data_IF_011287282402
#
_entry.id   IF_011287282402
#
_cell.length_a   1.000
_cell.length_b   1.000
_cell.length_c   1.000
_cell.angle_alpha   90.00
_cell.angle_beta   90.00
_cell.angle_gamma   90.00
#
_symmetry.space_group_name_H-M   'P 1'
#
loop_
_entity.id
_entity.type
_entity.pdbx_description
1 polymer ?
#
# COMPACT_ATOMS: atom_id res chain seq x y z
N UNK A 1 4.85 27.57 -14.59
CA UNK A 1 4.15 26.58 -14.56
C UNK A 1 5.40 25.70 -13.68
N UNK A 2 5.00 25.74 -12.43
CA UNK A 2 6.11 25.26 -11.12
C UNK A 2 5.50 25.37 -9.80
N UNK A 3 3.83 24.35 -10.11
CA UNK A 3 3.23 24.22 -8.73
C UNK A 3 3.23 22.44 -8.59
N UNK A 4 3.48 21.73 -9.53
CA UNK A 4 2.74 20.17 -9.36
C UNK A 4 4.12 19.57 -8.68
N UNK A 5 5.26 20.11 -8.63
CA UNK A 5 6.46 19.56 -7.45
C UNK A 5 5.66 19.74 -5.83
N UNK A 6 4.94 20.71 -5.62
CA UNK A 6 4.28 20.75 -4.19
C UNK A 6 3.71 19.34 -4.18
N UNK A 7 3.80 17.87 -5.09
CA UNK A 7 3.27 16.62 -4.45
C UNK A 7 3.84 15.88 -3.85
N UNK A 8 5.81 16.26 -4.48
CA UNK A 8 6.28 15.43 -3.97
C UNK A 8 7.00 14.66 -2.13
N UNK A 9 6.52 15.75 -1.76
CA UNK A 9 7.13 15.76 0.00
C UNK A 9 5.96 15.75 0.85
N UNK A 10 5.10 15.50 0.41
CA UNK A 10 3.31 15.64 1.34
C UNK A 10 2.52 14.47 0.83
N UNK A 11 2.53 14.53 -0.67
CA UNK A 11 1.42 13.83 -1.13
C UNK A 11 1.46 11.89 -1.47
N UNK A 12 3.31 11.89 -1.47
CA UNK A 12 3.55 10.43 -1.69
C UNK A 12 3.15 9.71 -0.57
N UNK A 13 3.49 9.96 1.00
CA UNK A 13 2.31 9.19 2.16
C UNK A 13 1.37 8.79 2.46
N UNK A 14 0.27 10.32 1.98
CA UNK A 14 -1.11 9.93 2.16
C UNK A 14 -1.67 9.39 0.87
N UNK A 15 -0.88 9.43 -0.23
CA UNK A 15 -1.44 8.56 -1.40
C UNK A 15 -1.14 6.80 -1.48
N UNK A 16 -0.33 6.36 -0.54
CA UNK A 16 0.02 5.00 -0.22
C UNK A 16 -0.95 4.67 0.54
N UNK A 17 -0.88 5.58 1.68
CA UNK A 17 -1.99 5.34 2.74
C UNK A 17 -3.44 4.96 2.06
N UNK A 18 -3.82 5.47 1.24
CA UNK A 18 -5.31 5.60 0.32
C UNK A 18 -5.21 4.41 -0.39
N UNK A 19 -4.38 4.24 -0.82
CA UNK A 19 -3.96 2.44 -1.69
C UNK A 19 -4.23 1.30 -0.38
N UNK A 20 -3.50 2.09 0.48
CA UNK A 20 -3.54 0.70 2.06
C UNK A 20 -4.61 0.30 2.21
N UNK A 21 -5.78 1.43 1.87
CA UNK A 21 -7.06 0.84 2.75
C UNK A 21 -7.95 0.68 1.28
N UNK A 22 -7.76 0.61 0.09
CA UNK A 22 -7.95 0.30 -1.54
C UNK A 22 -7.70 -1.30 -1.16
N UNK A 23 -6.54 -1.56 -0.68
CA UNK A 23 -6.03 -3.05 -0.81
C UNK A 23 -6.52 -3.81 0.30
N UNK A 24 -6.93 -3.31 1.03
CA UNK A 24 -7.42 -3.56 2.72
C UNK A 24 -8.61 -3.93 2.15
N UNK A 25 -9.78 -3.11 1.94
CA UNK A 25 -10.99 -3.95 1.04
C UNK A 25 -11.21 -4.54 0.16
N UNK A 26 -10.31 -4.17 -0.70
CA UNK A 26 -10.52 -5.69 -1.96
C UNK A 26 -10.05 -6.87 -1.47
N UNK A 27 -9.24 -7.08 -0.31
CA UNK A 27 -7.99 -8.46 0.10
C UNK A 27 -9.72 -8.81 0.60
N UNK A 28 -10.47 -7.84 1.88
CA UNK A 28 -11.87 -8.57 2.28
C UNK A 28 -12.68 -9.10 1.54
N UNK A 29 -12.66 -8.09 1.08
CA UNK A 29 -14.08 -8.08 -0.34
C UNK A 29 -13.48 -9.73 -1.21
N UNK A 30 -12.37 -9.76 -1.27
CA UNK A 30 -12.03 -11.26 -2.45
C UNK A 30 -12.33 -12.09 -1.34
N UNK A 31 -11.53 -12.48 0.16
CA UNK A 31 -11.49 -13.29 1.27
C UNK A 31 -12.93 -13.50 1.26
N UNK A 32 -13.82 -12.55 1.18
CA UNK A 32 -15.73 -12.76 1.87
C UNK A 32 -16.17 -13.37 0.12
N UNK A 33 -15.87 -13.34 -1.04
CA UNK A 33 -16.27 -13.93 -2.07
C UNK A 33 -15.70 -15.21 -2.15
N UNK A 34 -14.64 -15.17 -1.92
CA UNK A 34 -14.01 -16.97 -1.63
C UNK A 34 -14.67 -17.92 -0.97
N UNK A 35 -15.27 -17.19 0.48
CA UNK A 35 -16.15 -18.12 1.26
C UNK A 35 -17.63 -18.40 0.98
N UNK A 36 -17.72 -17.77 -0.02
CA UNK A 36 -19.35 -17.84 -0.73
C UNK A 36 -19.40 -18.53 -1.82
N UNK A 37 -17.46 -18.60 -2.16
CA UNK A 37 -17.94 -19.45 -4.03
C UNK A 37 -17.63 -20.64 -3.72
N UNK A 38 -18.40 -21.99 -4.34
CA UNK A 38 -18.61 -23.07 -3.89
C UNK A 38 -17.58 -24.03 -4.82
N UNK A 39 -16.56 -23.04 -5.35
CA UNK A 39 -15.62 -23.50 -6.54
C UNK A 39 -14.54 -24.13 -5.75
N UNK A 40 -13.51 -23.33 -5.13
CA UNK A 40 -12.41 -23.04 -4.40
C UNK A 40 -12.12 -23.66 -3.35
N UNK A 41 -12.57 -24.46 -2.27
CA UNK A 41 -12.41 -25.23 -1.22
C UNK A 41 -12.69 -24.56 -0.07
N UNK A 42 -13.95 -23.67 -0.42
CA UNK A 42 -14.43 -22.74 0.87
C UNK A 42 -14.16 -21.93 1.55
N UNK A 43 -14.58 -21.98 3.00
CA UNK A 43 -14.34 -21.15 4.22
C UNK A 43 -12.61 -20.92 4.55
N UNK A 44 -12.18 -21.96 4.53
CA UNK A 44 -10.83 -22.24 4.70
C UNK A 44 -9.93 -21.24 3.77
N UNK A 45 -9.82 -21.41 2.24
CA UNK A 45 -9.27 -20.96 1.40
C UNK A 45 -10.31 -19.23 1.55
N UNK A 46 -10.87 -19.08 1.92
CA UNK A 46 -11.81 -17.95 2.12
C UNK A 46 -10.74 -16.99 3.52
N UNK A 47 -10.30 -18.26 4.35
CA UNK A 47 -9.63 -17.64 5.19
C UNK A 47 -8.47 -17.05 5.24
N UNK A 48 -8.07 -18.10 4.65
CA UNK A 48 -6.35 -18.04 4.18
C UNK A 48 -5.97 -16.78 3.57
N UNK A 49 -7.17 -16.66 2.47
CA UNK A 49 -7.18 -15.45 1.29
C UNK A 49 -7.45 -14.30 2.78
N UNK A 50 -8.18 -14.00 3.28
CA UNK A 50 -8.52 -12.93 4.16
C UNK A 50 -6.78 -12.77 5.08
N UNK A 51 -6.48 -13.62 5.96
CA UNK A 51 -5.23 -13.47 6.77
C UNK A 51 -4.25 -13.19 5.92
N UNK A 52 -3.68 -13.81 4.43
CA UNK A 52 -2.84 -13.62 3.89
C UNK A 52 -3.23 -12.84 3.32
N UNK A 53 -3.92 -12.20 2.53
CA UNK A 53 -4.06 -10.64 1.82
C UNK A 53 -4.14 -9.58 2.70
N UNK A 54 -4.81 -9.48 3.95
CA UNK A 54 -4.35 -8.35 5.44
C UNK A 54 -2.98 -8.38 5.58
N UNK A 55 -2.40 -10.00 5.53
CA UNK A 55 -1.03 -9.53 6.39
C UNK A 55 0.16 -9.11 5.08
N UNK A 56 -0.34 -9.65 4.09
CA UNK A 56 1.23 -9.00 2.80
C UNK A 56 0.31 -7.73 1.95
N UNK A 57 -0.64 -7.23 2.53
CA UNK A 57 -0.66 -5.40 2.12
C UNK A 57 -0.30 -4.99 2.98
N UNK A 58 -0.20 -5.50 4.53
CA UNK A 58 0.04 -4.44 5.73
C UNK A 58 1.76 -4.38 5.49
N UNK A 59 2.28 -5.50 4.96
CA UNK A 59 4.10 -5.52 4.70
C UNK A 59 4.12 -4.87 3.53
N UNK A 60 3.44 -4.89 2.47
CA UNK A 60 3.55 -4.44 0.89
C UNK A 60 3.44 -3.08 1.74
N UNK A 61 2.65 -2.47 2.53
CA UNK A 61 2.25 -0.36 2.73
C UNK A 61 3.52 -0.16 2.49
N UNK A 62 3.61 -1.00 4.14
CA UNK A 62 4.69 -0.46 5.06
C UNK A 62 5.75 -0.41 4.33
N UNK A 63 6.35 -1.33 3.64
CA UNK A 63 7.62 -1.01 2.56
C UNK A 63 7.29 -0.04 1.44
N UNK A 64 6.48 0.60 0.93
CA UNK A 64 6.24 1.10 -0.02
C UNK A 64 6.23 2.63 1.08
N UNK A 65 5.54 2.57 1.91
CA UNK A 65 5.64 4.15 2.85
C UNK A 65 7.40 4.49 3.13
N UNK A 66 8.40 3.39 3.73
CA UNK A 66 9.69 3.39 3.73
C UNK A 66 10.52 3.58 2.80
N UNK A 67 10.08 3.01 1.39
CA UNK A 67 11.04 3.47 0.57
C UNK A 67 10.43 4.39 -0.02
N UNK A 68 9.46 5.62 0.11
CA UNK A 68 9.39 6.63 -0.43
C UNK A 68 9.57 7.57 0.93
N UNK A 69 9.83 6.82 2.22
CA UNK A 69 10.99 8.13 2.99
C UNK A 69 11.80 8.42 2.69
N UNK A 70 12.51 6.96 2.70
CA UNK A 70 13.84 7.09 1.68
C UNK A 70 14.60 7.62 0.49
N UNK A 71 13.51 7.82 -0.46
CA UNK A 71 13.64 8.77 -1.60
C UNK A 71 13.30 10.41 -1.17
N UNK A 72 12.42 10.42 -0.83
CA UNK A 72 12.59 12.01 0.21
C UNK A 72 13.58 12.38 0.82
N UNK A 73 14.10 11.30 1.49
CA UNK A 73 15.51 11.93 2.70
C UNK A 73 16.74 11.89 1.71
N UNK A 74 17.46 11.15 0.81
CA UNK A 74 17.61 11.40 -0.55
C UNK A 74 17.64 12.40 -1.13
N UNK A 75 16.81 12.85 -1.82
CA UNK A 75 16.49 14.20 -2.71
C UNK A 75 16.67 15.61 -1.56
N UNK A 76 16.47 15.31 -0.45
CA UNK A 76 16.35 16.28 1.14
C UNK A 76 18.17 16.68 0.64
N UNK A 77 19.17 15.51 1.04
CA UNK A 77 20.60 15.29 1.11
C UNK A 77 21.46 15.92 -0.46
N UNK A 78 20.74 15.77 -1.72
CA UNK A 78 20.85 16.17 -3.13
C UNK A 78 20.96 17.77 -2.68
N UNK A 79 19.53 18.48 -2.41
CA UNK A 79 19.04 20.02 -2.57
C UNK A 79 20.16 20.58 -1.64
N UNK A 80 20.66 19.89 -0.50
CA UNK A 80 22.04 20.28 0.80
C UNK A 80 23.34 20.43 0.10
N UNK A 81 23.58 19.70 -0.99
CA UNK A 81 24.54 19.45 -1.26
C UNK A 81 25.10 20.42 -2.98
N UNK A 82 24.36 20.70 -3.41
CA UNK A 82 24.39 22.18 -4.45
C UNK A 82 24.13 23.51 -3.80
N UNK A 83 24.10 23.61 -3.00
CA UNK A 83 24.21 25.27 -1.65
C UNK A 83 25.40 24.72 -0.79
#
# INVERSE_FOLDING_TARGET
>A
MKSIFFFDSMLTPKIITVIYWFLLVVAVFSGVAAMFSDYGGGFLTGLGILIGGAIGARIWCELLIVLFKINANLQKIAEKSEQ
#
